data_IF_094571506207
#
_entry.id   IF_094571506207
#
_cell.length_a   1.000
_cell.length_b   1.000
_cell.length_c   1.000
_cell.angle_alpha   90.00
_cell.angle_beta   90.00
_cell.angle_gamma   90.00
#
_symmetry.space_group_name_H-M   'P 1'
#
loop_
_entity.id
_entity.type
_entity.pdbx_description
1 polymer ?
#
# COMPACT_ATOMS: atom_id res chain seq x y z
N UNK A 1 10.48 13.47 12.92
CA UNK A 1 9.18 12.46 14.14
C UNK A 1 8.35 11.94 12.97
N UNK A 2 8.11 10.49 13.58
CA UNK A 2 7.12 10.41 12.04
C UNK A 2 5.95 10.28 12.79
N UNK A 3 4.58 11.07 12.03
CA UNK A 3 3.40 11.33 12.59
C UNK A 3 2.71 10.20 13.58
N UNK A 4 3.05 9.10 13.17
CA UNK A 4 2.58 8.08 13.95
C UNK A 4 2.96 7.42 15.63
N UNK A 5 3.54 8.41 16.03
CA UNK A 5 4.57 8.18 17.37
C UNK A 5 3.18 9.06 19.07
N UNK A 6 2.29 8.60 19.19
CA UNK A 6 1.17 9.54 20.06
C UNK A 6 1.85 9.94 21.20
N UNK A 7 2.93 9.35 21.80
CA UNK A 7 4.11 9.57 22.83
C UNK A 7 4.99 11.18 22.49
N UNK A 8 5.06 10.93 21.11
CA UNK A 8 5.88 12.22 20.61
C UNK A 8 5.28 13.41 19.98
N UNK A 9 4.24 13.95 20.53
CA UNK A 9 3.15 14.61 20.02
C UNK A 9 2.94 14.62 18.51
N UNK A 10 2.28 13.16 18.62
CA UNK A 10 1.87 12.71 17.41
C UNK A 10 0.34 13.57 16.65
N UNK A 11 0.49 14.27 15.53
CA UNK A 11 -0.28 14.47 15.05
C UNK A 11 -1.72 13.91 14.86
N UNK A 12 -2.98 14.51 15.32
CA UNK A 12 -3.74 13.45 14.82
C UNK A 12 -4.34 12.67 13.21
N UNK A 13 -4.72 11.57 13.23
CA UNK A 13 -4.95 11.17 11.63
C UNK A 13 -5.59 12.02 10.47
N UNK A 14 -6.46 12.81 10.93
CA UNK A 14 -7.70 13.99 10.18
C UNK A 14 -6.03 14.72 10.17
N UNK A 15 -5.34 15.44 10.97
CA UNK A 15 -4.06 16.31 10.37
C UNK A 15 -3.17 16.00 9.52
N UNK A 16 -2.94 14.93 10.20
CA UNK A 16 -1.90 13.99 9.08
C UNK A 16 -2.62 13.96 7.34
N UNK A 17 -4.01 13.75 7.35
CA UNK A 17 -4.32 13.46 6.37
C UNK A 17 -4.43 14.65 5.16
N UNK A 18 -4.41 15.96 5.88
CA UNK A 18 -4.29 17.10 5.61
C UNK A 18 -3.08 17.51 4.53
N UNK A 19 -2.11 16.54 4.96
CA UNK A 19 -1.11 17.13 3.99
C UNK A 19 -1.73 16.27 2.60
N UNK A 20 -2.64 15.31 2.02
CA UNK A 20 -2.97 15.31 0.77
C UNK A 20 -3.06 16.70 0.32
N UNK A 21 -3.48 17.41 0.59
CA UNK A 21 -3.75 19.18 0.29
C UNK A 21 -2.94 19.92 -0.40
N UNK A 22 -1.64 19.33 0.19
CA UNK A 22 -0.44 19.84 -0.37
C UNK A 22 0.50 19.17 -1.44
N UNK A 23 -0.01 18.11 -1.42
CA UNK A 23 0.52 16.77 -2.14
C UNK A 23 0.91 16.83 -3.94
N UNK A 24 1.41 17.29 -4.49
CA UNK A 24 1.84 18.24 -5.71
C UNK A 24 2.69 17.04 -6.42
N UNK A 25 3.24 16.42 -5.93
CA UNK A 25 4.45 15.70 -6.92
C UNK A 25 5.04 16.06 -7.85
N UNK A 26 5.27 17.95 -7.63
CA UNK A 26 5.86 18.22 -8.84
C UNK A 26 7.36 18.13 -9.03
N UNK A 27 8.04 17.54 -8.49
CA UNK A 27 9.56 17.10 -8.28
C UNK A 27 9.97 15.22 -8.56
N UNK A 28 8.45 15.22 -9.00
CA UNK A 28 8.61 13.50 -9.59
C UNK A 28 8.85 13.74 -10.67
N UNK A 29 9.81 13.09 -11.06
CA UNK A 29 10.15 12.71 -12.49
C UNK A 29 10.60 11.02 -12.42
N UNK A 30 9.89 10.27 -13.27
CA UNK A 30 9.87 8.96 -13.29
C UNK A 30 11.02 8.34 -14.48
N UNK A 31 11.31 9.21 -15.52
CA UNK A 31 12.31 9.02 -16.13
C UNK A 31 13.45 9.24 -15.61
N UNK A 32 13.94 10.25 -15.14
CA UNK A 32 14.59 10.80 -14.50
C UNK A 32 15.03 10.00 -13.56
N UNK A 33 14.37 9.22 -12.67
CA UNK A 33 14.66 8.25 -11.45
C UNK A 33 14.95 6.92 -11.92
N UNK A 34 13.94 6.80 -13.29
CA UNK A 34 15.07 5.64 -13.77
C UNK A 34 15.99 5.42 -14.63
N UNK A 35 16.55 6.70 -15.08
CA UNK A 35 18.09 6.74 -15.59
C UNK A 35 18.71 6.88 -14.36
N UNK A 36 18.77 7.38 -13.22
CA UNK A 36 19.26 7.29 -12.00
C UNK A 36 19.55 5.91 -11.47
N UNK A 37 18.62 4.93 -11.49
CA UNK A 37 18.49 3.73 -10.75
C UNK A 37 19.17 2.53 -12.16
N UNK A 38 19.29 3.20 -13.29
CA UNK A 38 20.00 2.22 -14.03
C UNK A 38 21.23 2.83 -14.39
N UNK A 39 21.75 4.08 -13.91
CA UNK A 39 23.22 4.24 -13.56
C UNK A 39 24.00 3.62 -12.76
N UNK A 40 23.39 3.78 -11.54
CA UNK A 40 23.49 3.03 -10.16
C UNK A 40 23.50 1.65 -10.24
N UNK A 41 23.57 0.63 -11.41
CA UNK A 41 23.48 -0.72 -11.60
C UNK A 41 22.35 -1.33 -11.06
N UNK A 42 21.24 -0.57 -11.34
CA UNK A 42 19.93 -0.98 -10.48
C UNK A 42 19.51 -2.22 -11.93
N UNK A 43 18.97 -3.54 -11.37
CA UNK A 43 18.19 -4.75 -11.92
C UNK A 43 16.78 -4.52 -11.33
N UNK A 44 16.39 -4.28 -10.66
CA UNK A 44 15.22 -4.30 -9.91
C UNK A 44 14.95 -2.98 -9.44
N UNK A 45 13.93 -2.37 -9.66
CA UNK A 45 13.35 -1.47 -8.62
C UNK A 45 11.98 -1.60 -7.77
N UNK A 46 11.54 -1.40 -6.34
CA UNK A 46 10.13 -1.51 -6.10
C UNK A 46 10.04 0.24 -5.61
N UNK A 47 8.60 0.04 -5.89
CA UNK A 47 7.96 1.26 -5.06
C UNK A 47 7.08 1.06 -4.50
N UNK A 48 6.82 1.96 -3.51
CA UNK A 48 5.68 1.74 -2.66
C UNK A 48 4.39 2.01 -3.54
N UNK A 49 3.01 1.49 -3.75
CA UNK A 49 2.17 1.73 -4.57
C UNK A 49 0.98 1.83 -3.63
N UNK A 50 0.60 1.28 -2.51
CA UNK A 50 0.07 2.27 -1.24
C UNK A 50 0.47 1.54 0.08
N UNK A 51 0.66 2.80 1.09
CA UNK A 51 1.12 2.24 2.32
C UNK A 51 -0.02 1.83 3.51
N UNK A 52 0.53 2.11 4.70
CA UNK A 52 -0.20 1.58 5.84
C UNK A 52 -1.92 2.75 6.16
N UNK A 53 -1.39 3.42 5.78
CA UNK A 53 -2.07 5.12 5.78
C UNK A 53 -3.14 5.01 4.78
N UNK A 54 -3.77 4.28 3.68
CA UNK A 54 -4.51 3.80 2.85
C UNK A 54 -4.44 4.82 1.37
N UNK A 55 -3.65 5.98 1.59
CA UNK A 55 -3.28 6.97 0.43
C UNK A 55 -2.68 5.51 -0.80
N UNK A 56 -3.58 5.80 -2.63
CA UNK A 56 -2.96 4.86 -2.90
C UNK A 56 -2.19 5.67 -4.14
N UNK A 57 -1.01 5.46 -4.70
CA UNK A 57 -0.10 6.10 -5.26
C UNK A 57 -0.46 6.07 -7.16
N UNK A 58 -1.54 5.02 -6.97
CA UNK A 58 -2.09 4.88 -8.25
C UNK A 58 -3.74 5.12 -8.45
N UNK A 59 -4.12 5.38 -10.00
CA UNK A 59 -5.61 5.53 -10.25
C UNK A 59 -6.63 4.14 -9.68
N UNK A 60 -6.92 3.97 -8.61
CA UNK A 60 -7.54 2.78 -8.17
C UNK A 60 -9.34 3.15 -7.76
N UNK A 61 -9.68 1.98 -8.50
CA UNK A 61 -11.51 1.70 -8.44
C UNK A 61 -12.16 2.02 -7.05
N UNK A 62 -11.47 1.31 -6.52
CA UNK A 62 -11.45 0.77 -4.91
C UNK A 62 -11.37 1.44 -3.95
N UNK A 63 -10.91 2.59 -4.21
CA UNK A 63 -10.61 3.50 -2.98
C UNK A 63 -11.05 5.03 -3.74
N UNK A 64 -11.39 6.09 -2.77
CA UNK A 64 -11.29 7.43 -3.25
C UNK A 64 -10.45 8.26 -2.31
N UNK A 65 -9.41 7.10 -1.46
CA UNK A 65 -8.03 7.83 -1.27
C UNK A 65 -6.89 7.12 -1.93
N UNK A 66 -6.93 8.07 -3.16
CA UNK A 66 -5.61 7.98 -3.89
C UNK A 66 -5.10 9.51 -4.35
N UNK A 67 -3.34 9.41 -4.61
CA UNK A 67 -3.26 10.68 -4.95
C UNK A 67 -3.90 11.46 -6.51
N UNK A 68 -4.20 10.12 -7.30
CA UNK A 68 -5.42 11.14 -8.18
C UNK A 68 -6.53 11.43 -8.20
N UNK A 69 -7.35 11.18 -6.80
CA UNK A 69 -8.62 11.93 -6.10
C UNK A 69 -8.29 12.58 -5.35
N UNK A 70 -8.12 12.81 -4.46
CA UNK A 70 -7.43 13.06 -3.30
C UNK A 70 -6.40 14.19 -2.52
N UNK A 71 -5.52 14.31 -3.90
CA UNK A 71 -4.22 15.10 -4.14
C UNK A 71 -4.18 16.59 -5.22
N UNK A 72 -3.66 17.46 -5.02
CA UNK A 72 -3.60 18.74 -6.32
C UNK A 72 -2.19 17.53 -7.44
N UNK A 73 -1.92 16.44 -7.34
CA UNK A 73 -0.92 15.52 -7.80
C UNK A 73 -1.98 15.49 -8.56
N UNK A 74 -3.07 15.17 -8.91
CA UNK A 74 -4.06 14.64 -9.63
C UNK A 74 -3.57 13.61 -10.96
N UNK A 75 -2.42 12.68 -10.63
CA UNK A 75 -1.97 11.63 -11.51
C UNK A 75 -1.27 10.55 -11.21
N UNK A 76 -1.45 9.46 -11.58
CA UNK A 76 -1.32 8.30 -11.40
C UNK A 76 -0.03 7.82 -11.32
N UNK A 77 0.87 8.25 -10.38
CA UNK A 77 2.32 7.73 -10.08
C UNK A 77 3.15 6.29 -10.35
N UNK A 78 1.98 5.50 -10.18
CA UNK A 78 2.64 4.06 -10.19
C UNK A 78 2.53 3.98 -12.13
N UNK A 79 1.54 4.49 -12.59
CA UNK A 79 1.94 4.27 -13.95
C UNK A 79 3.25 4.97 -14.70
N UNK A 80 3.33 5.89 -14.33
CA UNK A 80 4.92 6.99 -14.52
C UNK A 80 5.57 6.16 -14.08
N UNK A 81 6.17 5.31 -12.72
CA UNK A 81 7.15 4.96 -13.04
C UNK A 81 7.24 3.37 -13.54
N UNK A 82 6.18 2.77 -13.22
CA UNK A 82 6.61 1.14 -13.94
C UNK A 82 6.41 1.60 -15.25
N UNK A 83 5.75 2.82 -16.09
CA UNK A 83 6.43 2.72 -17.87
C UNK A 83 8.00 3.19 -17.76
N UNK A 84 8.56 4.21 -17.41
CA UNK A 84 9.63 4.44 -17.11
C UNK A 84 10.83 3.58 -16.52
N UNK A 85 10.75 2.76 -15.65
CA UNK A 85 11.50 1.56 -15.08
C UNK A 85 11.72 0.36 -16.33
N UNK A 86 10.49 0.15 -16.59
CA UNK A 86 10.42 -0.51 -18.04
C UNK A 86 10.99 0.01 -19.21
N UNK A 87 10.94 0.97 -19.43
CA UNK A 87 12.12 1.27 -20.34
C UNK A 87 12.84 2.01 -20.40
N UNK A 88 13.56 1.47 -19.12
CA UNK A 88 14.78 1.77 -18.74
C UNK A 88 15.88 0.13 -18.92
N UNK A 89 14.90 -0.47 -19.15
CA UNK A 89 15.06 -2.10 -19.18
C UNK A 89 15.62 -2.72 -17.80
N UNK A 90 14.95 -2.02 -16.70
CA UNK A 90 14.79 -2.72 -15.09
C UNK A 90 13.44 -3.74 -14.91
N UNK A 91 13.56 -4.42 -14.10
CA UNK A 91 12.18 -5.21 -13.41
C UNK A 91 11.55 -4.29 -12.88
N UNK A 92 10.28 -4.44 -12.75
CA UNK A 92 9.63 -3.63 -11.99
C UNK A 92 9.27 -4.05 -10.81
N UNK A 93 9.24 -3.44 -9.71
CA UNK A 93 8.40 -3.84 -8.04
C UNK A 93 7.73 -3.45 -7.91
N UNK A 94 6.97 -3.41 -6.89
CA UNK A 94 5.58 -2.56 -5.83
C UNK A 94 5.63 -3.18 -4.56
N UNK A 95 5.70 -2.23 -3.75
CA UNK A 95 5.91 -2.72 -2.35
C UNK A 95 3.87 -1.98 -2.38
N UNK A 96 3.55 -2.88 -1.40
CA UNK A 96 2.17 -2.71 -1.25
C UNK A 96 1.78 -3.05 0.17
N UNK A 97 1.35 -2.76 1.01
CA UNK A 97 0.35 -2.82 2.71
C UNK A 97 -0.89 -3.67 2.53
N UNK A 98 -0.40 -4.33 3.07
CA UNK A 98 -1.72 -5.76 3.36
C UNK A 98 -3.00 -5.29 4.47
N UNK A 99 -2.53 -3.93 5.70
CA UNK A 99 -2.92 -3.54 6.02
C UNK A 99 -3.23 -1.93 6.04
N UNK A 100 -4.36 -1.77 6.88
CA UNK A 100 -4.76 -0.27 5.50
C UNK A 100 -5.62 0.35 7.20
N UNK A 101 -5.31 1.54 7.64
CA UNK A 101 -5.57 2.00 8.83
C UNK A 101 -6.75 3.21 8.53
N UNK A 102 -6.57 3.47 7.27
CA UNK A 102 -8.53 4.33 6.80
C UNK A 102 -9.07 3.42 6.52
N UNK A 103 -9.32 2.10 6.35
CA UNK A 103 -10.56 1.56 5.74
C UNK A 103 -11.16 0.92 7.07
N UNK A 104 -12.41 1.18 7.40
CA UNK A 104 -13.22 1.30 8.25
C UNK A 104 -13.77 -0.78 8.30
N UNK A 105 -13.34 -1.42 7.84
CA UNK A 105 -13.47 -2.78 7.74
C UNK A 105 -12.15 -3.60 8.39
N UNK A 106 -10.79 -2.76 8.53
CA UNK A 106 -9.53 -3.39 8.73
C UNK A 106 -10.19 -3.19 10.32
N UNK A 107 -9.70 -3.98 11.16
CA UNK A 107 -9.37 -3.75 12.53
C UNK A 107 -8.14 -4.30 12.47
N UNK A 108 -8.05 -3.56 13.71
CA UNK A 108 -6.00 -3.99 14.16
C UNK A 108 -6.81 -4.88 15.48
N UNK A 109 -6.10 -6.17 15.45
CA UNK A 109 -5.80 -7.11 16.13
C UNK A 109 -4.47 -7.52 16.98
N UNK A 110 -4.97 -7.21 18.49
CA UNK A 110 -4.10 -7.05 19.40
C UNK A 110 -3.52 -8.95 19.73
N UNK A 111 -2.61 -9.46 19.90
CA UNK A 111 -2.15 -11.01 20.91
C UNK A 111 -3.00 -10.68 21.71
N UNK A 112 -3.34 -11.45 22.60
CA UNK A 112 -4.00 -11.88 24.00
C UNK A 112 -2.69 -11.59 25.00
N UNK A 113 -3.12 -10.74 25.72
CA UNK A 113 -2.31 -9.64 26.69
C UNK A 113 -1.01 -8.56 26.07
N UNK A 114 -1.13 -8.38 25.07
CA UNK A 114 -1.01 -6.82 24.92
C UNK A 114 -1.54 -5.87 25.13
N UNK A 115 -0.69 -4.80 25.38
CA UNK A 115 -1.03 -3.31 26.06
C UNK A 115 -1.15 -2.58 24.51
N UNK A 116 -2.94 -2.40 24.42
CA UNK A 116 -2.78 -1.74 23.10
C UNK A 116 -2.17 -0.32 23.06
N UNK A 117 -1.86 0.10 24.67
CA UNK A 117 -0.94 2.07 24.70
C UNK A 117 0.67 1.88 24.03
N UNK A 118 0.76 0.28 24.17
CA UNK A 118 2.53 0.11 22.97
C UNK A 118 2.01 -0.03 21.56
N UNK A 119 1.02 -0.51 20.75
CA UNK A 119 0.72 -0.26 19.45
C UNK A 119 0.75 1.55 18.75
N UNK A 120 1.15 1.70 17.81
CA UNK A 120 1.16 2.85 16.79
C UNK A 120 -0.18 2.91 16.30
N UNK A 121 -0.66 1.54 15.81
CA UNK A 121 -1.92 1.34 15.49
C UNK A 121 -3.17 2.20 16.08
N UNK A 122 -3.42 2.68 17.30
CA UNK A 122 -4.31 3.19 17.92
C UNK A 122 -4.45 4.68 17.57
N UNK A 123 -3.44 5.19 16.75
CA UNK A 123 -3.37 6.55 16.43
C UNK A 123 -3.96 7.01 15.52
N UNK A 124 -4.65 5.87 14.24
CA UNK A 124 -5.36 5.47 13.14
C UNK A 124 -6.40 4.84 13.31
N UNK A 125 -6.42 3.67 13.84
CA UNK A 125 -7.46 2.69 13.63
C UNK A 125 -8.89 3.25 14.52
N UNK A 126 -9.78 2.97 13.42
CA UNK A 126 -11.01 3.12 13.61
C UNK A 126 -11.77 1.67 13.85
N UNK A 127 -12.65 1.42 14.85
CA UNK A 127 -12.32 2.05 16.18
C UNK A 127 -11.19 1.06 16.47
N UNK A 128 -10.33 0.90 17.15
CA UNK A 128 -9.23 0.44 18.33
C UNK A 128 -10.49 -0.88 18.76
N UNK A 129 -9.02 -1.98 18.87
CA UNK A 129 -10.38 -2.72 19.99
C UNK A 129 -11.80 -3.36 19.68
N UNK A 130 -12.15 -4.48 20.04
CA UNK A 130 -13.37 -4.73 19.85
C UNK A 130 -13.39 -6.37 18.84
N UNK A 131 -14.56 -7.04 18.88
CA UNK A 131 -14.83 -8.42 18.48
C UNK A 131 -14.39 -8.11 16.31
N UNK A 132 -13.65 -8.67 16.13
CA UNK A 132 -13.42 -9.13 14.36
C UNK A 132 -15.50 -9.26 13.80
N UNK A 133 -15.08 -8.60 13.16
CA UNK A 133 -16.46 -8.91 12.23
C UNK A 133 -16.00 -9.29 11.01
N UNK A 134 -16.79 -10.98 10.60
CA UNK A 134 -15.88 -11.65 9.78
C UNK A 134 -16.49 -11.19 8.42
N UNK A 135 -17.50 -10.42 8.24
CA UNK A 135 -18.08 -10.21 6.69
C UNK A 135 -16.89 -9.18 6.83
N UNK A 136 -17.14 -7.82 7.12
CA UNK A 136 -15.99 -6.78 6.68
C UNK A 136 -14.56 -7.28 6.39
N UNK A 137 -13.83 -8.25 7.54
CA UNK A 137 -12.86 -8.42 7.51
C UNK A 137 -12.84 -9.77 5.85
N UNK A 138 -13.86 -10.22 5.63
CA UNK A 138 -13.93 -10.73 4.19
C UNK A 138 -13.75 -9.72 2.86
N UNK A 139 -14.63 -8.49 3.44
CA UNK A 139 -15.05 -7.27 2.32
C UNK A 139 -13.69 -6.85 2.24
N UNK A 140 -12.71 -6.65 3.48
CA UNK A 140 -11.55 -6.55 3.54
C UNK A 140 -10.57 -6.84 2.85
N UNK A 141 -10.05 -7.99 2.38
CA UNK A 141 -9.54 -9.15 2.02
C UNK A 141 -10.04 -8.70 0.17
N UNK A 142 -11.40 -8.81 -0.27
CA UNK A 142 -11.60 -8.68 -1.27
C UNK A 142 -11.10 -7.18 -1.87
N UNK A 143 -11.38 -6.27 -1.32
CA UNK A 143 -10.98 -4.94 -1.39
C UNK A 143 -9.17 -5.04 -1.90
N UNK A 144 -8.66 -5.55 -1.11
CA UNK A 144 -6.88 -6.15 -1.43
C UNK A 144 -6.79 -6.48 -2.59
N UNK A 145 -7.69 -7.89 -2.98
CA UNK A 145 -7.32 -8.66 -3.84
C UNK A 145 -7.77 -7.75 -5.12
N UNK A 146 -8.97 -6.88 -5.17
CA UNK A 146 -9.12 -6.39 -6.28
C UNK A 146 -8.11 -5.06 -6.69
N UNK A 147 -7.41 -4.19 -5.60
CA UNK A 147 -6.73 -3.40 -5.73
C UNK A 147 -5.16 -4.02 -6.33
N UNK A 148 -4.72 -5.60 -6.21
CA UNK A 148 -3.86 -6.26 -6.38
C UNK A 148 -3.72 -6.56 -8.27
N UNK A 149 -5.52 -6.95 -8.32
CA UNK A 149 -5.71 -7.15 -9.92
C UNK A 149 -5.19 -5.85 -10.71
N UNK A 150 -5.83 -4.76 -10.46
CA UNK A 150 -5.59 -3.40 -10.66
C UNK A 150 -3.78 -3.53 -11.10
N UNK A 151 -3.28 -3.64 -10.05
CA UNK A 151 -1.79 -3.14 -10.22
C UNK A 151 -1.02 -4.62 -11.17
N UNK A 152 -1.86 -5.58 -11.08
CA UNK A 152 -0.87 -6.97 -11.68
C UNK A 152 -1.60 -6.79 -13.10
N UNK A 153 -2.77 -6.03 -13.67
CA UNK A 153 -3.23 -5.75 -15.01
C UNK A 153 -3.59 -4.59 -15.90
N UNK A 154 -3.20 -3.36 -15.11
CA UNK A 154 -3.11 -2.64 -15.58
C UNK A 154 -1.66 -1.55 -15.66
N UNK A 155 -0.96 -2.25 -15.07
CA UNK A 155 0.39 -1.66 -15.20
C UNK A 155 1.41 -1.77 -15.99
N UNK A 156 1.15 -3.35 -16.90
CA UNK A 156 1.90 -3.87 -17.69
C UNK A 156 2.31 -5.35 -16.94
N UNK A 157 3.71 -5.34 -17.05
CA UNK A 157 3.93 -7.09 -15.99
C UNK A 157 4.56 -6.04 -14.68
N UNK A 158 4.68 -6.79 -13.63
CA UNK A 158 4.98 -6.63 -12.68
C UNK A 158 5.74 -8.00 -12.04
N UNK A 159 7.37 -7.48 -11.79
CA UNK A 159 8.00 -8.69 -11.72
C UNK A 159 8.21 -8.75 -10.32
N UNK A 160 7.69 -8.18 -9.22
CA UNK A 160 8.34 -8.64 -7.94
C UNK A 160 6.94 -7.59 -7.11
N UNK A 161 6.14 -8.41 -6.10
CA UNK A 161 5.48 -8.07 -5.03
C UNK A 161 5.91 -7.82 -3.42
N UNK A 162 6.03 -6.89 -3.35
CA UNK A 162 6.56 -6.68 -1.89
C UNK A 162 5.78 -6.47 -0.62
N UNK A 163 4.99 -7.02 0.12
CA UNK A 163 4.00 -7.35 0.97
C UNK A 163 4.33 -6.83 2.48
N UNK A 164 4.08 -5.93 3.24
CA UNK A 164 3.95 -5.52 4.28
C UNK A 164 2.35 -5.55 5.49
N UNK A 165 2.62 -5.30 6.57
CA UNK A 165 1.76 -5.53 7.66
C UNK A 165 0.92 -7.13 8.17
N UNK A 166 1.97 -7.89 7.39
CA UNK A 166 1.09 -9.60 7.67
C UNK A 166 1.56 -9.81 8.90
N UNK A 167 2.59 -9.33 9.88
CA UNK A 167 2.55 -10.14 11.25
C UNK A 167 1.08 -9.22 12.03
N UNK A 168 0.01 -8.51 11.96
CA UNK A 168 -1.14 -8.23 12.42
C UNK A 168 -1.96 -9.84 12.47
N UNK A 169 -2.00 -10.73 11.29
CA UNK A 169 -2.64 -11.89 11.50
C UNK A 169 -1.81 -13.15 10.92
N UNK A 170 -2.51 -14.06 10.94
CA UNK A 170 -2.06 -15.63 10.77
C UNK A 170 -2.30 -15.67 8.98
N UNK A 171 -1.66 -16.35 8.60
CA UNK A 171 -1.11 -16.72 7.27
C UNK A 171 -2.67 -17.19 6.66
N UNK A 172 -3.45 -17.95 7.65
CA UNK A 172 -4.75 -18.51 7.29
C UNK A 172 -5.88 -17.24 7.34
N UNK A 173 -5.61 -16.37 8.25
CA UNK A 173 -6.68 -15.11 7.73
C UNK A 173 -6.49 -14.36 7.24
N UNK A 174 -5.08 -14.26 6.04
CA UNK A 174 -4.81 -13.76 5.26
C UNK A 174 -5.26 -14.43 3.82
N UNK A 175 -5.40 -15.53 3.90
CA UNK A 175 -5.65 -16.25 3.33
C UNK A 175 -4.25 -16.57 2.03
N UNK A 176 -3.02 -16.51 2.72
CA UNK A 176 -1.98 -16.23 2.14
C UNK A 176 -1.38 -17.18 0.75
N UNK A 177 -2.26 -18.34 1.27
CA UNK A 177 -1.70 -19.30 -0.27
C UNK A 177 -3.14 -19.22 -1.36
N UNK A 178 -4.06 -18.43 -0.90
CA UNK A 178 -5.08 -18.62 -1.83
C UNK A 178 -5.01 -16.85 -2.89
N UNK A 179 -4.32 -16.27 -2.00
CA UNK A 179 -3.47 -14.64 -2.25
C UNK A 179 -2.65 -15.01 -3.21
N UNK A 180 -1.65 -15.72 -2.85
CA UNK A 180 -0.32 -16.08 -3.72
C UNK A 180 -0.63 -16.69 -4.94
N UNK A 181 -1.73 -17.82 -5.07
CA UNK A 181 -2.35 -18.39 -6.28
C UNK A 181 -3.06 -17.66 -7.26
N UNK A 182 -3.64 -16.85 -6.55
CA UNK A 182 -4.37 -15.80 -7.16
C UNK A 182 -3.53 -14.72 -7.91
N UNK A 183 -1.95 -14.11 -7.37
CA UNK A 183 -1.04 -13.59 -8.11
C UNK A 183 -0.24 -14.24 -9.04
N UNK A 184 0.02 -15.57 -8.81
CA UNK A 184 0.82 -16.28 -10.16
C UNK A 184 -0.15 -16.58 -11.23
N UNK A 185 -1.27 -16.24 -10.71
CA UNK A 185 -2.48 -16.85 -12.17
C UNK A 185 -2.35 -15.45 -12.93
N UNK A 186 -2.07 -14.64 -12.47
CA UNK A 186 -1.86 -13.26 -13.48
C UNK A 186 -0.82 -13.26 -13.98
N UNK A 187 0.52 -13.39 -13.10
CA UNK A 187 1.77 -13.51 -13.42
C UNK A 187 2.55 -14.83 -13.04
N UNK A 188 2.84 -15.97 -13.42
CA UNK A 188 3.15 -16.83 -13.22
C UNK A 188 4.99 -16.97 -12.60
N UNK A 189 5.43 -15.52 -12.91
CA UNK A 189 6.29 -15.47 -12.67
C UNK A 189 6.96 -14.13 -12.01
N UNK A 190 5.88 -14.19 -11.09
CA UNK A 190 6.38 -12.43 -10.37
C UNK A 190 6.83 -13.37 -8.80
N UNK A 191 7.68 -12.43 -8.40
CA UNK A 191 8.21 -13.06 -7.12
C UNK A 191 7.45 -12.13 -5.72
N UNK A 192 6.95 -12.84 -5.14
CA UNK A 192 6.25 -12.37 -4.37
C UNK A 192 6.95 -12.95 -2.57
#
# INVERSE_FOLDING_TARGET
RTPTHPHNGAISYEDYMKQCEGFTASRFDAKAWADLFKRAGAQYVVLTSKHHDGVALFDTQYSDLSVVKKTPAGRDLIKEYTQAVREAGMKVGLYYSLIDWSDPRYRTVYPEGDDPANHLKDVFATPAGGPEDPEKWQEFLEFNNNQMKELMTHYGTIDLLWFDGDWERSASQWKAKEFKAYLESMNPHVVV
#
